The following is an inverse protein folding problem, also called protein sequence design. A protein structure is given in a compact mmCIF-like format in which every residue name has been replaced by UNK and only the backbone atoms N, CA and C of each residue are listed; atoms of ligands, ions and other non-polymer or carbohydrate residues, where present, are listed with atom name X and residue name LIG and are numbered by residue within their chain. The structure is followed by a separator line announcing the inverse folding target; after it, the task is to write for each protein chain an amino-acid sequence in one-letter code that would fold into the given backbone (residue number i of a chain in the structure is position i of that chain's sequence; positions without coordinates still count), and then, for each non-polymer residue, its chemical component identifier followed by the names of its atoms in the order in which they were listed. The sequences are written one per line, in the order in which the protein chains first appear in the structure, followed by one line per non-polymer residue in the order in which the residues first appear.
data_IF_777759914407
#
_entry.id   IF_777759914407
#
_cell.length_a   1.000
_cell.length_b   1.000
_cell.length_c   1.000
_cell.angle_alpha   90.00
_cell.angle_beta   90.00
_cell.angle_gamma   90.00
#
_symmetry.space_group_name_H-M   'P 1'
#
loop_
_entity.id
_entity.type
_entity.pdbx_description
1 polymer ?
#
# COMPACT_ATOMS: atom_id res chain seq x y z
N UNK A 1 25.78 37.03 19.94
CA UNK A 1 24.73 36.70 19.42
C UNK A 1 24.13 35.72 17.78
N UNK A 2 23.97 34.56 17.59
CA UNK A 2 25.07 34.35 16.90
C UNK A 2 22.99 33.52 15.85
N UNK A 3 22.63 34.63 14.88
CA UNK A 3 21.86 34.13 13.61
C UNK A 3 22.04 32.90 12.94
N UNK A 4 21.23 31.77 13.75
CA UNK A 4 21.22 30.34 12.63
C UNK A 4 20.29 30.75 11.99
N UNK A 5 20.56 30.27 10.27
CA UNK A 5 19.28 30.20 9.40
C UNK A 5 18.40 29.00 10.21
N UNK A 6 16.80 29.04 9.63
CA UNK A 6 16.43 27.94 9.91
C UNK A 6 16.52 27.18 9.13
N UNK A 7 16.12 25.62 9.49
CA UNK A 7 16.54 24.00 9.22
C UNK A 7 15.60 23.86 7.95
N UNK A 8 15.67 24.13 6.62
CA UNK A 8 14.44 23.42 5.86
C UNK A 8 14.23 21.97 6.83
N UNK A 9 12.85 22.15 7.22
CA UNK A 9 11.97 20.84 7.17
C UNK A 9 11.60 20.86 6.01
N UNK A 10 12.38 19.97 5.26
CA UNK A 10 11.64 19.05 4.67
C UNK A 10 10.61 17.62 4.79
N UNK A 11 9.85 18.34 5.05
CA UNK A 11 8.37 17.74 5.15
C UNK A 11 8.28 17.14 4.32
N UNK A 12 8.11 15.80 3.61
CA UNK A 12 7.70 14.77 2.31
C UNK A 12 6.06 15.38 2.64
N UNK A 13 5.38 16.35 2.47
CA UNK A 13 3.85 15.99 2.02
C UNK A 13 3.63 15.37 1.46
N UNK A 14 2.65 14.62 1.19
CA UNK A 14 2.24 13.78 -0.28
C UNK A 14 1.87 15.00 -1.31
N UNK A 15 2.28 14.30 -2.15
CA UNK A 15 2.20 15.07 -3.51
C UNK A 15 0.73 14.81 -4.10
N UNK A 16 0.08 15.82 -3.39
CA UNK A 16 -1.69 15.95 -3.85
C UNK A 16 -1.31 16.12 -5.23
N UNK A 17 -1.48 14.73 -6.54
CA UNK A 17 -1.88 15.24 -7.95
C UNK A 17 -3.42 14.61 -7.93
N UNK A 18 -3.96 15.77 -8.38
CA UNK A 18 -5.33 15.70 -8.78
C UNK A 18 -6.30 14.85 -8.02
N UNK A 19 -6.68 15.99 -7.44
CA UNK A 19 -8.25 16.20 -6.62
C UNK A 19 -8.13 14.63 -5.35
N UNK A 20 -8.31 13.58 -6.22
CA UNK A 20 -8.80 12.43 -5.87
C UNK A 20 -8.31 11.40 -6.45
N UNK A 21 -7.34 11.25 -6.64
CA UNK A 21 -5.97 9.79 -6.84
C UNK A 21 -5.29 10.23 -6.07
N UNK A 22 -4.80 8.87 -5.36
CA UNK A 22 -3.75 8.94 -4.39
C UNK A 22 -2.55 7.86 -5.54
N UNK A 23 -1.68 8.80 -5.95
CA UNK A 23 -0.40 7.88 -6.63
C UNK A 23 0.71 8.05 -5.69
N UNK A 24 1.52 7.21 -5.92
CA UNK A 24 2.74 6.78 -5.17
C UNK A 24 3.69 5.85 -6.11
N UNK A 25 5.10 6.32 -5.79
CA UNK A 25 5.97 5.69 -6.42
C UNK A 25 6.41 4.41 -5.19
N UNK A 26 7.23 3.25 -5.54
CA UNK A 26 7.58 2.22 -5.35
C UNK A 26 8.15 2.57 -3.82
N UNK A 27 9.39 3.14 -4.07
CA UNK A 27 10.05 4.15 -3.17
C UNK A 27 9.28 5.24 -1.84
N UNK A 28 8.21 5.36 -2.53
CA UNK A 28 7.52 6.37 -1.20
C UNK A 28 6.76 5.41 -0.82
N UNK A 29 5.95 4.30 -0.87
CA UNK A 29 4.92 3.17 -0.69
C UNK A 29 6.26 2.58 0.64
N UNK A 30 7.57 1.57 -0.07
CA UNK A 30 8.53 1.55 0.94
C UNK A 30 8.64 2.05 1.92
N UNK A 31 9.02 3.50 1.99
CA UNK A 31 9.62 4.47 2.85
C UNK A 31 8.14 4.43 3.83
N UNK A 32 6.71 4.62 3.20
CA UNK A 32 5.58 4.95 4.32
C UNK A 32 5.36 3.21 4.99
N UNK A 33 6.02 2.09 4.50
CA UNK A 33 5.81 0.81 4.98
C UNK A 33 6.93 0.50 5.99
N UNK A 34 7.87 1.08 5.31
CA UNK A 34 8.86 0.87 7.30
C UNK A 34 8.63 2.19 8.42
N UNK A 35 8.04 3.30 8.17
CA UNK A 35 7.76 4.13 8.72
C UNK A 35 6.86 3.90 9.47
N UNK A 36 5.64 2.86 9.62
CA UNK A 36 4.25 2.53 9.95
C UNK A 36 4.53 1.56 10.91
N UNK A 37 5.62 0.12 10.12
CA UNK A 37 5.84 -0.64 10.83
C UNK A 37 7.31 -1.12 11.39
N UNK A 38 7.77 -0.01 11.49
CA UNK A 38 9.37 -0.13 12.03
C UNK A 38 10.16 -1.01 11.49
N UNK A 39 10.03 -1.07 10.50
CA UNK A 39 10.75 -2.35 9.68
C UNK A 39 12.16 -1.92 8.35
N UNK A 40 12.78 -2.59 7.71
CA UNK A 40 13.42 -2.27 6.86
C UNK A 40 12.84 -3.27 5.39
N UNK A 41 12.85 -2.94 4.57
CA UNK A 41 12.17 -3.53 3.30
C UNK A 41 13.39 -3.83 2.09
N UNK A 42 13.60 -4.61 1.50
CA UNK A 42 14.46 -5.14 0.11
C UNK A 42 12.97 -4.58 -0.78
N UNK A 43 13.89 -3.48 -1.26
CA UNK A 43 12.74 -2.70 -2.25
C UNK A 43 12.83 -3.49 -3.86
N UNK A 44 13.54 -4.33 -3.77
CA UNK A 44 13.22 -5.52 -5.47
C UNK A 44 11.94 -6.50 -4.69
N UNK A 45 12.40 -7.22 -3.65
CA UNK A 45 11.19 -8.27 -2.82
C UNK A 45 10.05 -7.13 -2.89
N UNK A 46 10.15 -5.84 -2.31
CA UNK A 46 8.57 -5.14 -2.68
C UNK A 46 8.39 -4.56 -3.70
N UNK A 47 9.27 -4.43 -4.59
CA UNK A 47 8.28 -4.12 -5.85
C UNK A 47 7.61 -5.46 -6.79
N UNK A 48 8.10 -6.49 -6.57
CA UNK A 48 7.45 -8.12 -7.03
C UNK A 48 6.39 -8.19 -6.29
N UNK A 49 6.72 -8.02 -5.06
CA UNK A 49 4.77 -7.93 -3.96
C UNK A 49 4.14 -6.71 -4.73
N UNK A 50 4.28 -5.63 -5.19
CA UNK A 50 3.64 -4.88 -5.72
C UNK A 50 2.68 -5.00 -6.87
N UNK A 51 4.04 -5.77 -7.89
CA UNK A 51 3.43 -6.55 -9.17
C UNK A 51 2.63 -7.71 -9.08
N UNK A 52 2.39 -8.50 -8.50
CA UNK A 52 1.70 -9.73 -8.01
C UNK A 52 0.24 -8.73 -6.99
N UNK A 53 0.44 -8.23 -6.44
CA UNK A 53 -0.71 -7.00 -5.78
C UNK A 53 -1.65 -6.30 -6.95
N UNK A 54 -0.90 -6.42 -8.14
CA UNK A 54 -1.57 -5.60 -9.51
C UNK A 54 -2.45 -6.52 -10.18
N UNK A 55 -1.93 -8.15 -10.14
CA UNK A 55 -2.10 -8.77 -10.91
C UNK A 55 -3.69 -9.37 -10.34
N UNK A 56 -3.14 -8.98 -9.25
CA UNK A 56 -4.66 -9.26 -7.94
C UNK A 56 -5.65 -8.35 -8.28
N UNK A 57 -5.39 -7.36 -8.92
CA UNK A 57 -6.25 -6.05 -8.94
C UNK A 57 -6.51 -5.66 -7.47
N UNK A 58 -5.49 -5.53 -7.13
CA UNK A 58 -5.34 -4.75 -5.76
C UNK A 58 -4.79 -3.31 -5.57
N UNK A 59 -3.73 -3.34 -6.14
CA UNK A 59 -3.15 -1.95 -6.72
C UNK A 59 -3.33 -1.90 -8.31
N UNK A 60 -2.81 -0.53 -8.70
CA UNK A 60 -2.29 -0.39 -9.58
C UNK A 60 -1.65 0.00 -10.48
N UNK A 61 -0.87 -0.30 -11.25
CA UNK A 61 0.68 0.09 -11.80
C UNK A 61 -0.30 0.86 -13.19
N UNK A 62 0.19 2.00 -13.17
CA UNK A 62 -0.16 3.35 -14.16
C UNK A 62 1.05 3.66 -15.20
N UNK A 63 1.84 3.96 -14.45
CA UNK A 63 3.40 4.16 -15.76
C UNK A 63 4.82 4.05 -14.89
N UNK A 64 5.73 4.20 -15.28
CA UNK A 64 7.12 4.10 -15.00
C UNK A 64 7.76 5.54 -15.32
N UNK A 65 8.36 6.42 -14.24
CA UNK A 65 8.74 7.66 -14.19
C UNK A 65 10.23 7.81 -15.29
N UNK A 66 10.27 8.66 -15.37
CA UNK A 66 11.35 9.15 -16.06
C UNK A 66 13.21 8.81 -15.68
N UNK A 67 12.79 8.14 -14.25
CA UNK A 67 14.12 7.66 -13.57
C UNK A 67 13.96 6.14 -13.37
N UNK A 68 13.15 5.45 -13.72
CA UNK A 68 12.59 4.07 -13.97
C UNK A 68 11.80 3.65 -12.95
N UNK A 69 11.25 4.64 -11.69
CA UNK A 69 10.29 4.22 -10.60
C UNK A 69 9.11 3.65 -11.13
N UNK A 70 8.23 2.79 -10.66
CA UNK A 70 7.07 2.28 -11.26
C UNK A 70 6.09 3.56 -10.09
N UNK A 71 5.15 3.80 -10.76
CA UNK A 71 3.95 5.08 -10.36
C UNK A 71 1.97 4.20 -9.93
N UNK A 72 2.00 4.06 -8.90
CA UNK A 72 0.96 3.24 -8.28
C UNK A 72 -0.02 4.11 -8.03
N UNK A 73 -1.51 3.62 -8.47
CA UNK A 73 -2.49 4.01 -7.97
C UNK A 73 -3.39 3.35 -6.91
N UNK A 74 -3.92 3.87 -5.56
CA UNK A 74 -4.29 3.49 -5.03
C UNK A 74 -5.07 4.05 -4.13
N UNK A 75 -6.02 4.30 -5.37
CA UNK A 75 -7.64 5.59 -5.46
C UNK A 75 -8.16 4.17 -4.62
N UNK A 76 -8.39 2.70 -4.92
CA UNK A 76 -9.17 2.09 -4.66
C UNK A 76 -8.75 1.01 -4.43
N UNK A 77 -7.69 0.73 -3.83
CA UNK A 77 -7.07 -0.15 -3.01
C UNK A 77 -7.18 -0.31 -1.83
N UNK A 78 -8.03 0.61 -1.15
CA UNK A 78 -8.46 0.23 -0.08
C UNK A 78 -9.83 -0.40 0.23
N UNK A 79 -10.56 -0.05 -0.45
CA UNK A 79 -11.95 -1.25 -0.93
C UNK A 79 -11.79 -2.23 -1.35
N UNK A 80 -11.13 -2.70 -2.58
CA UNK A 80 -10.57 -3.83 -3.28
C UNK A 80 -10.07 -4.85 -2.05
N UNK A 81 -8.87 -4.60 -0.99
CA UNK A 81 -8.38 -5.35 -0.28
C UNK A 81 -9.49 -5.37 0.77
N UNK A 82 -10.49 -4.15 1.36
CA UNK A 82 -11.33 -3.95 2.45
C UNK A 82 -12.39 -5.62 1.73
N UNK A 83 -12.68 -5.80 0.48
CA UNK A 83 -13.90 -6.54 -0.29
C UNK A 83 -13.39 -8.11 -0.03
N UNK A 84 -12.20 -7.86 -0.32
CA UNK A 84 -10.88 -9.18 -0.59
C UNK A 84 -10.98 -9.87 1.39
N UNK A 85 -10.65 -9.24 2.01
CA UNK A 85 -10.64 -9.76 3.65
C UNK A 85 -11.92 -10.20 3.95
N UNK A 86 -13.06 -9.33 3.39
CA UNK A 86 -14.46 -9.36 3.99
C UNK A 86 -14.55 -10.91 3.64
N UNK A 87 -14.62 -11.13 2.37
CA UNK A 87 -14.77 -12.82 1.67
C UNK A 87 -13.84 -13.34 2.24
N UNK A 88 -12.75 -13.31 2.62
CA UNK A 88 -11.97 -14.38 3.11
C UNK A 88 -12.66 -14.71 4.80
N UNK A 89 -12.63 -13.41 5.73
CA UNK A 89 -13.47 -13.56 6.77
C UNK A 89 -14.70 -14.75 6.69
N UNK A 90 -15.96 -14.19 6.12
CA UNK A 90 -17.29 -14.69 5.55
C UNK A 90 -16.94 -16.36 5.14
N UNK A 91 -15.84 -16.59 4.18
CA UNK A 91 -15.75 -18.03 4.59
C UNK A 91 -15.35 -18.81 5.51
N UNK A 92 -14.32 -18.25 6.13
CA UNK A 92 -14.01 -18.63 7.32
C UNK A 92 -15.38 -19.22 8.41
N UNK A 93 -16.08 -17.83 8.81
CA UNK A 93 -16.94 -18.10 9.57
C UNK A 93 -18.05 -19.54 8.91
N UNK A 94 -18.58 -19.69 7.70
CA UNK A 94 -19.17 -20.57 6.98
C UNK A 94 -18.74 -21.62 7.75
N UNK A 95 -17.42 -21.96 7.38
CA UNK A 95 -16.54 -22.68 7.42
C UNK A 95 -16.52 -23.59 8.91
N UNK A 96 -16.47 -22.52 10.08
CA UNK A 96 -16.74 -22.64 11.26
C UNK A 96 -17.95 -23.39 11.72
N UNK A 97 -18.65 -22.43 10.97
CA UNK A 97 -20.36 -22.45 11.20
C UNK A 97 -20.54 -24.33 11.00
N UNK A 98 -20.03 -24.47 9.98
CA UNK A 98 -20.34 -25.95 8.96
C UNK A 98 -20.03 -26.92 9.99
N UNK A 99 -18.81 -26.73 10.32
CA UNK A 99 -17.83 -27.24 11.82
C UNK A 99 -18.68 -27.73 12.77
N UNK A 100 -19.09 -26.78 13.45
CA UNK A 100 -19.99 -27.08 14.62
C UNK A 100 -21.11 -27.98 14.32
N UNK A 101 -22.02 -27.93 12.97
CA UNK A 101 -23.03 -27.92 12.37
C UNK A 101 -22.99 -29.85 12.63
N UNK A 102 -21.69 -30.61 12.12
CA UNK A 102 -21.07 -31.81 11.78
C UNK A 102 -20.92 -32.35 13.24
N UNK A 103 -21.03 -31.87 14.41
CA UNK A 103 -20.63 -32.41 15.93
C UNK A 103 -21.75 -32.92 16.94
N UNK A 104 -23.23 -32.58 16.22
CA UNK A 104 -24.24 -32.19 16.92
C UNK A 104 -25.21 -33.26 16.13
#
# INVERSE_FOLDING_TARGET
MANRPPTPSIQSSPVQTTDERVLATTSQLARRVETLLDCRLDERVFEELLLELDRGDYVEWVTVTRNGEYVWDLTDSPDRIAETVADVVVDRLVDWLDGDRSAN
#
